data_IF_917990687046
#
_entry.id   IF_917990687046
#
_cell.length_a   1.000
_cell.length_b   1.000
_cell.length_c   1.000
_cell.angle_alpha   90.00
_cell.angle_beta   90.00
_cell.angle_gamma   90.00
#
_symmetry.space_group_name_H-M   'P 1'
#
loop_
_entity.id
_entity.type
_entity.pdbx_description
1 polymer ?
#
# COMPACT_ATOMS: atom_id res chain seq x y z
N UNK A 1 -11.67 -6.10 19.44
CA UNK A 1 -11.35 -4.77 20.14
C UNK A 1 -11.94 -3.22 19.81
N UNK A 2 -11.78 -2.81 18.61
CA UNK A 2 -11.68 -1.60 18.20
C UNK A 2 -13.12 -1.10 18.42
N UNK A 3 -14.20 -2.21 17.56
CA UNK A 3 -15.52 -2.06 17.33
C UNK A 3 -16.27 -2.04 18.92
N UNK A 4 -15.68 -2.71 19.88
CA UNK A 4 -16.14 -2.79 21.22
C UNK A 4 -16.15 -1.60 21.69
N UNK A 5 -14.79 -0.81 21.52
CA UNK A 5 -14.87 1.09 21.95
C UNK A 5 -15.32 1.56 21.48
N UNK A 6 -15.55 1.42 20.16
CA UNK A 6 -16.73 2.93 19.81
C UNK A 6 -18.10 2.32 20.08
N UNK A 7 -18.24 1.04 20.61
CA UNK A 7 -19.91 0.69 20.76
C UNK A 7 -19.63 1.58 22.48
N UNK A 8 -18.66 0.82 23.65
CA UNK A 8 -18.52 1.79 24.64
C UNK A 8 -18.53 3.08 24.95
N UNK A 9 -17.70 3.66 24.11
CA UNK A 9 -17.39 5.42 24.22
C UNK A 9 -18.52 6.35 23.21
N UNK A 10 -19.31 5.91 22.84
CA UNK A 10 -19.55 6.33 21.70
C UNK A 10 -19.41 7.01 20.37
N UNK A 11 -17.82 6.81 20.10
CA UNK A 11 -17.09 7.57 19.37
C UNK A 11 -17.43 6.56 17.92
N UNK A 12 -16.67 7.23 16.62
CA UNK A 12 -16.99 6.95 15.50
C UNK A 12 -15.81 6.13 15.38
N UNK A 13 -16.33 4.09 15.18
CA UNK A 13 -14.99 3.51 14.68
C UNK A 13 -14.21 3.46 13.81
N UNK A 14 -14.64 4.69 12.50
CA UNK A 14 -13.50 4.52 11.91
C UNK A 14 -12.40 5.54 12.42
N UNK A 15 -12.85 6.81 13.33
CA UNK A 15 -11.95 7.44 13.78
C UNK A 15 -11.09 7.37 15.20
N UNK A 16 -11.63 6.30 15.76
CA UNK A 16 -10.76 4.98 16.80
C UNK A 16 -9.90 4.49 15.99
N UNK A 17 -9.78 3.78 15.06
CA UNK A 17 -9.29 2.93 14.05
C UNK A 17 -7.59 3.91 13.34
N UNK A 18 -8.40 4.91 13.57
CA UNK A 18 -7.48 6.21 12.86
C UNK A 18 -6.56 6.91 13.43
N UNK A 19 -6.88 6.78 15.23
CA UNK A 19 -6.24 7.25 15.81
C UNK A 19 -5.05 5.94 16.69
N UNK A 20 -5.58 4.86 16.67
CA UNK A 20 -4.76 3.73 17.32
C UNK A 20 -4.09 3.72 16.61
N UNK A 21 -3.76 3.27 15.31
CA UNK A 21 -2.63 3.16 14.52
C UNK A 21 -1.46 3.81 14.44
N UNK A 22 -1.86 5.56 15.01
CA UNK A 22 -1.01 6.58 15.22
C UNK A 22 -0.31 6.94 17.08
N UNK A 23 -0.47 5.82 17.55
CA UNK A 23 -0.12 5.78 19.04
C UNK A 23 0.69 4.46 19.10
N UNK A 24 1.98 4.79 20.09
CA UNK A 24 2.45 3.78 20.55
C UNK A 24 2.37 3.65 21.97
N UNK A 25 2.35 2.61 22.60
CA UNK A 25 1.96 1.77 23.89
C UNK A 25 2.83 2.73 25.00
N UNK A 26 2.11 3.16 25.63
CA UNK A 26 1.26 2.87 26.51
C UNK A 26 0.04 3.84 26.02
N UNK A 27 -1.45 3.07 25.33
CA UNK A 27 -2.26 4.11 24.75
C UNK A 27 -3.00 4.58 25.67
N UNK A 28 -2.55 4.94 27.21
CA UNK A 28 -3.01 6.21 28.61
C UNK A 28 -4.08 6.69 27.77
N UNK A 29 -3.79 7.92 26.60
CA UNK A 29 -4.43 9.21 26.26
C UNK A 29 -5.63 8.42 25.31
N UNK A 30 -5.30 7.10 24.41
CA UNK A 30 -6.51 6.83 23.75
C UNK A 30 -7.52 6.61 24.76
N UNK A 31 -7.31 6.07 26.03
CA UNK A 31 -8.47 5.60 26.61
C UNK A 31 -9.01 6.57 27.68
N UNK A 32 -8.20 7.62 27.71
CA UNK A 32 -8.50 9.13 28.44
C UNK A 32 -9.91 9.51 27.65
N UNK A 33 -9.66 9.61 26.31
CA UNK A 33 -10.36 10.43 25.44
C UNK A 33 -11.69 9.37 25.14
N UNK A 34 -11.60 8.09 25.22
CA UNK A 34 -12.24 7.68 24.98
C UNK A 34 -13.69 7.52 26.66
N UNK A 35 -12.67 7.75 27.26
CA UNK A 35 -13.60 7.91 28.42
C UNK A 35 -13.93 9.00 28.65
N UNK A 36 -13.72 10.47 27.81
CA UNK A 36 -14.48 11.62 28.02
C UNK A 36 -13.71 12.47 29.13
N UNK A 37 -12.30 12.06 29.57
CA UNK A 37 -11.82 12.49 30.45
C UNK A 37 -10.47 13.12 30.36
N UNK A 38 -9.99 13.54 28.53
CA UNK A 38 -8.58 13.44 28.17
C UNK A 38 -9.12 14.22 26.88
N UNK A 39 -8.22 15.26 26.38
CA UNK A 39 -8.46 15.62 24.85
C UNK A 39 -8.36 14.51 24.17
N UNK A 40 -8.65 14.88 22.40
CA UNK A 40 -8.38 13.90 21.36
C UNK A 40 -6.60 13.82 21.37
N UNK A 41 -6.55 12.17 20.93
CA UNK A 41 -4.81 12.13 21.06
C UNK A 41 -4.38 13.06 19.83
N UNK A 42 -3.24 13.66 19.71
CA UNK A 42 -2.42 14.05 18.69
C UNK A 42 -1.88 12.60 17.72
N UNK A 43 -1.98 12.70 16.46
CA UNK A 43 -1.76 11.68 15.42
C UNK A 43 -0.32 12.45 14.62
N UNK A 44 0.69 11.72 14.73
CA UNK A 44 1.77 12.55 13.51
C UNK A 44 1.52 11.69 12.44
N UNK A 45 0.95 12.61 11.31
CA UNK A 45 0.98 12.13 10.31
C UNK A 45 1.52 10.77 9.54
N UNK A 46 2.71 11.92 9.76
CA UNK A 46 4.17 10.85 9.15
C UNK A 46 4.60 9.48 9.81
N UNK A 47 3.95 8.88 10.44
CA UNK A 47 4.14 7.59 11.28
C UNK A 47 3.04 6.06 11.25
N UNK A 48 1.89 7.40 10.95
CA UNK A 48 0.52 6.27 10.99
C UNK A 48 0.42 5.06 9.90
N UNK A 49 -0.14 4.04 10.25
CA UNK A 49 -0.91 3.40 9.09
C UNK A 49 -2.18 4.11 8.49
N UNK A 50 -2.65 4.01 7.36
CA UNK A 50 -4.08 4.70 6.69
C UNK A 50 -4.81 3.37 6.58
N UNK A 51 -6.30 3.54 6.71
CA UNK A 51 -6.91 2.62 6.29
C UNK A 51 -6.97 2.51 4.68
N UNK A 52 -6.74 1.27 4.23
CA UNK A 52 -6.44 1.33 2.79
C UNK A 52 -7.84 1.30 1.89
N UNK A 53 -7.57 1.54 0.48
CA UNK A 53 -8.73 1.35 -0.11
C UNK A 53 -9.24 0.01 -0.50
N UNK A 54 -9.83 -1.01 -0.47
CA UNK A 54 -10.13 -1.96 -0.70
C UNK A 54 -10.99 -2.05 -2.26
N UNK A 55 -10.45 -2.97 -3.21
CA UNK A 55 -11.05 -3.90 -4.29
C UNK A 55 -11.76 -4.89 -4.11
N UNK A 56 -12.88 -4.65 -4.89
CA UNK A 56 -14.07 -5.78 -5.29
C UNK A 56 -13.33 -6.77 -6.76
N UNK A 57 -13.87 -8.24 -6.81
CA UNK A 57 -13.60 -8.90 -7.50
C UNK A 57 -14.86 -8.25 -9.01
N UNK A 58 -14.03 -8.30 -9.74
CA UNK A 58 -15.49 -8.04 -10.99
C UNK A 58 -15.77 -9.82 -11.57
N UNK A 59 -16.90 -9.29 -12.14
CA UNK A 59 -17.54 -10.10 -12.61
C UNK A 59 -18.12 -9.86 -13.85
N UNK A 60 -17.25 -10.65 -14.77
CA UNK A 60 -16.99 -10.77 -16.44
C UNK A 60 -18.17 -10.11 -16.48
N UNK A 61 -19.12 -11.36 -16.89
CA UNK A 61 -20.38 -11.35 -17.60
C UNK A 61 -21.12 -10.13 -17.11
N UNK A 62 -21.05 -9.74 -15.99
CA UNK A 62 -22.46 -9.18 -15.31
C UNK A 62 -21.85 -7.34 -15.65
N UNK A 63 -20.51 -7.39 -15.13
CA UNK A 63 -19.98 -5.94 -14.25
C UNK A 63 -19.32 -5.30 -16.62
N UNK A 64 -19.06 -5.89 -16.94
CA UNK A 64 -18.37 -5.58 -18.39
C UNK A 64 -19.70 -4.81 -19.36
N UNK A 65 -20.80 -5.35 -19.24
CA UNK A 65 -21.76 -4.74 -19.99
C UNK A 65 -22.54 -3.62 -19.45
N UNK A 66 -21.77 -2.88 -18.31
CA UNK A 66 -21.94 -1.76 -17.63
C UNK A 66 -21.38 -1.05 -17.77
N UNK A 67 -19.88 -1.10 -17.42
CA UNK A 67 -18.20 -0.55 -17.16
C UNK A 67 -18.08 -0.32 -18.74
N UNK A 68 -17.77 1.29 -18.86
CA UNK A 68 -16.73 1.53 -19.71
C UNK A 68 -15.61 1.00 -19.98
N UNK A 69 -14.48 0.66 -20.96
CA UNK A 69 -13.45 0.45 -20.75
C UNK A 69 -12.75 2.24 -20.72
N UNK A 70 -12.88 2.95 -20.93
CA UNK A 70 -12.12 4.48 -21.26
C UNK A 70 -12.42 5.11 -19.73
N UNK A 71 -13.15 4.15 -18.59
CA UNK A 71 -13.14 5.12 -17.45
C UNK A 71 -12.25 4.30 -16.30
N UNK A 72 -11.73 3.51 -17.51
CA UNK A 72 -10.80 2.76 -16.24
C UNK A 72 -9.22 2.21 -16.67
N UNK A 73 -8.41 2.46 -15.67
CA UNK A 73 -7.05 1.66 -16.30
C UNK A 73 -6.63 0.61 -15.83
N UNK A 74 -5.69 -0.01 -16.14
CA UNK A 74 -5.58 -1.67 -15.65
C UNK A 74 -4.08 -1.84 -15.75
N UNK A 75 -4.02 -2.62 -14.61
CA UNK A 75 -2.71 -2.70 -13.97
C UNK A 75 -2.20 -4.21 -13.57
N UNK A 76 -0.83 -4.68 -13.82
CA UNK A 76 -0.78 -6.05 -13.39
C UNK A 76 -1.15 -6.25 -11.71
N UNK A 77 -2.03 -7.29 -11.20
CA UNK A 77 -2.35 -7.86 -10.00
C UNK A 77 -1.10 -8.74 -9.35
N UNK A 78 -0.08 -7.88 -9.04
CA UNK A 78 1.64 -8.56 -8.57
C UNK A 78 1.27 -9.44 -7.49
N UNK A 79 1.87 -10.87 -7.42
CA UNK A 79 1.92 -12.09 -6.44
C UNK A 79 2.82 -11.57 -5.24
N UNK A 80 2.44 -10.55 -4.41
CA UNK A 80 3.39 -10.37 -3.27
C UNK A 80 2.81 -9.94 -1.94
N UNK A 81 2.99 -8.91 -1.18
CA UNK A 81 2.20 -8.73 -0.20
C UNK A 81 2.18 -7.18 -0.12
N UNK A 82 0.67 -6.50 -0.36
CA UNK A 82 -0.31 -5.16 -0.04
C UNK A 82 0.91 -4.76 1.26
N UNK A 83 1.60 -3.51 0.58
CA UNK A 83 2.04 -2.57 2.00
C UNK A 83 1.48 -1.70 1.88
N UNK A 84 1.97 -0.63 2.70
CA UNK A 84 1.69 0.68 2.77
C UNK A 84 3.00 1.40 3.45
N UNK A 85 3.83 2.05 2.70
CA UNK A 85 4.82 2.77 2.83
C UNK A 85 4.58 4.35 3.29
N UNK A 86 4.37 4.76 4.86
CA UNK A 86 4.76 5.95 5.66
C UNK A 86 6.35 6.81 5.63
N UNK A 87 6.46 7.85 5.00
CA UNK A 87 7.93 8.20 4.84
C UNK A 87 7.39 9.42 5.32
N UNK A 88 8.62 9.97 6.11
CA UNK A 88 8.49 10.87 6.53
C UNK A 88 10.05 12.00 7.01
N UNK A 89 10.43 12.65 6.12
CA UNK A 89 11.77 12.72 6.35
C UNK A 89 13.12 11.73 5.71
N UNK A 90 13.83 11.54 6.72
CA UNK A 90 14.50 10.07 6.85
C UNK A 90 14.22 9.12 7.25
N UNK A 91 13.03 9.12 8.00
CA UNK A 91 12.41 7.78 8.38
C UNK A 91 11.41 7.25 7.47
N UNK A 92 11.30 6.03 7.61
CA UNK A 92 10.31 5.12 6.62
C UNK A 92 10.19 3.98 7.60
N UNK A 93 8.65 3.98 7.43
CA UNK A 93 8.06 2.47 7.78
C UNK A 93 6.94 1.87 7.11
N UNK A 94 6.88 0.03 6.94
CA UNK A 94 6.41 -0.53 6.39
C UNK A 94 5.25 -1.05 7.00
N UNK A 95 4.11 -0.91 6.99
CA UNK A 95 2.92 -1.74 7.14
C UNK A 95 2.22 -2.57 6.29
N UNK A 96 1.78 -3.60 6.99
CA UNK A 96 0.99 -4.56 6.23
C UNK A 96 -0.22 -4.13 5.78
N UNK A 97 -1.04 -5.21 4.91
CA UNK A 97 -2.41 -4.97 5.07
C UNK A 97 -3.62 -4.53 6.02
N UNK A 98 -3.10 -5.29 7.10
CA UNK A 98 -3.65 -5.06 8.43
C UNK A 98 -2.99 -3.99 9.21
N UNK A 99 -2.17 -3.57 9.16
CA UNK A 99 -1.54 -2.20 9.35
C UNK A 99 -0.72 -2.61 10.99
N UNK A 100 0.02 -4.19 10.41
CA UNK A 100 0.95 -4.69 11.30
C UNK A 100 2.67 -4.04 10.76
N UNK A 101 3.15 -3.23 11.81
CA UNK A 101 4.37 -3.00 11.08
C UNK A 101 5.73 -3.75 11.05
N UNK A 102 5.99 -4.36 9.83
CA UNK A 102 6.82 -4.61 9.23
C UNK A 102 8.03 -4.47 8.87
N UNK A 103 8.37 -3.19 9.59
CA UNK A 103 9.68 -2.48 8.99
C UNK A 103 10.66 -3.17 9.43
N UNK A 104 11.20 -3.97 10.26
CA UNK A 104 11.91 -5.09 10.84
C UNK A 104 12.49 -6.12 10.26
N UNK A 105 11.76 -6.70 9.56
CA UNK A 105 12.16 -7.54 8.01
C UNK A 105 12.53 -7.31 7.27
N UNK A 106 12.47 -5.95 6.80
CA UNK A 106 12.83 -5.33 5.74
C UNK A 106 13.69 -3.83 6.00
N UNK A 107 14.79 -3.55 6.91
CA UNK A 107 15.48 -2.80 6.99
C UNK A 107 16.30 -2.15 5.67
N UNK A 108 16.61 -3.12 4.84
CA UNK A 108 17.08 -2.72 3.58
C UNK A 108 16.51 -1.85 2.86
N UNK A 109 15.18 -1.90 2.90
CA UNK A 109 14.12 -1.05 2.10
C UNK A 109 14.04 0.27 2.54
N UNK A 110 13.49 0.14 4.34
CA UNK A 110 13.19 1.56 4.59
C UNK A 110 14.38 2.21 5.16
N UNK A 111 15.50 1.68 5.32
CA UNK A 111 17.06 2.78 5.58
C UNK A 111 17.52 3.49 4.24
N UNK A 112 16.66 2.89 2.79
CA UNK A 112 17.05 3.02 1.91
C UNK A 112 15.71 4.54 1.23
N UNK A 113 15.00 4.43 2.29
CA UNK A 113 13.96 6.13 1.24
C UNK A 113 13.94 6.87 2.63
N UNK A 114 13.86 8.01 1.52
CA UNK A 114 13.58 9.57 2.21
C UNK A 114 12.53 10.47 1.43
N UNK A 115 12.06 11.38 2.07
CA UNK A 115 11.11 12.36 1.78
C UNK A 115 10.00 12.77 2.46
N UNK A 116 8.28 12.69 1.82
CA UNK A 116 7.41 12.98 2.71
C UNK A 116 6.53 11.91 1.90
N UNK A 117 5.71 10.73 1.87
CA UNK A 117 4.57 10.66 1.53
C UNK A 117 3.87 9.47 1.84
N UNK A 118 3.06 8.85 1.65
CA UNK A 118 2.36 7.99 2.11
C UNK A 118 2.00 7.04 0.56
N UNK A 119 2.70 5.68 0.51
CA UNK A 119 2.84 5.05 -0.67
C UNK A 119 1.94 3.78 -0.03
N UNK A 120 0.84 3.55 -1.43
CA UNK A 120 0.53 2.05 -1.55
C UNK A 120 0.72 1.39 -2.62
N UNK A 121 1.85 0.30 -2.49
CA UNK A 121 2.22 -1.04 -3.47
C UNK A 121 2.14 -2.32 -2.95
N UNK A 122 2.96 -2.92 -3.81
CA UNK A 122 2.81 -4.69 -3.30
C UNK A 122 4.53 -4.68 -3.20
N UNK A 123 4.81 -5.37 -1.96
CA UNK A 123 6.18 -5.53 -1.90
C UNK A 123 6.73 -6.81 -2.40
N UNK A 124 7.40 -7.08 -2.93
CA UNK A 124 8.03 -7.93 -3.22
C UNK A 124 9.84 -7.97 -3.10
N UNK A 125 10.34 -9.28 -3.83
CA UNK A 125 11.93 -9.50 -3.50
C UNK A 125 12.27 -9.66 -4.96
N UNK A 126 13.31 -9.29 -5.35
CA UNK A 126 13.85 -9.66 -6.42
C UNK A 126 15.12 -8.65 -7.01
N UNK A 127 16.18 -9.13 -8.11
CA UNK A 127 16.89 -8.08 -8.36
C UNK A 127 16.35 -7.02 -9.61
N UNK A 128 17.18 -6.02 -9.45
CA UNK A 128 16.66 -4.88 -10.79
C UNK A 128 15.10 -4.59 -11.39
N UNK A 129 13.94 -5.19 -10.33
CA UNK A 129 13.05 -5.01 -10.09
C UNK A 129 12.54 -5.86 -10.54
N UNK A 130 13.41 -7.22 -11.05
CA UNK A 130 12.84 -8.45 -11.73
C UNK A 130 12.07 -9.18 -10.39
N UNK A 131 10.38 -9.58 -10.46
CA UNK A 131 10.00 -10.07 -9.25
C UNK A 131 10.20 -11.78 -8.56
N UNK A 132 10.85 -12.29 -7.97
CA UNK A 132 10.74 -13.76 -7.57
C UNK A 132 9.75 -14.23 -7.30
N UNK A 133 9.66 -15.46 -6.71
CA UNK A 133 7.97 -16.25 -7.10
C UNK A 133 7.54 -15.92 -4.70
N UNK A 134 6.69 -15.68 -4.22
CA UNK A 134 6.29 -15.40 -3.33
C UNK A 134 6.63 -16.20 -2.61
N UNK A 135 7.32 -17.71 -2.41
CA UNK A 135 7.87 -18.55 -1.39
C UNK A 135 9.64 -17.31 -0.86
N UNK A 136 9.74 -17.15 -2.12
CA UNK A 136 11.05 -16.40 -1.42
C UNK A 136 10.96 -15.08 -0.94
N UNK A 137 9.67 -14.22 -1.26
CA UNK A 137 9.11 -13.09 0.13
C UNK A 137 8.73 -13.43 1.04
N UNK A 138 8.47 -14.75 1.36
CA UNK A 138 7.63 -15.41 2.73
C UNK A 138 9.33 -15.78 4.05
N UNK A 139 10.42 -16.13 3.09
CA UNK A 139 11.80 -16.58 3.67
C UNK A 139 12.07 -15.10 4.49
N UNK A 140 11.88 -14.10 3.97
CA UNK A 140 12.12 -12.62 4.37
C UNK A 140 11.03 -12.25 5.76
N UNK A 141 10.05 -12.15 5.02
CA UNK A 141 8.94 -12.03 6.22
C UNK A 141 8.75 -12.32 7.43
N UNK A 142 8.98 -14.03 7.64
CA UNK A 142 8.99 -14.70 8.64
C UNK A 142 10.43 -14.76 9.50
N UNK A 143 11.08 -13.78 9.30
CA UNK A 143 12.67 -13.20 10.12
C UNK A 143 12.27 -11.91 10.64
N UNK A 144 12.33 -11.76 12.09
CA UNK A 144 12.09 -10.35 12.54
C UNK A 144 13.32 -9.65 12.06
N UNK A 145 14.55 -10.24 12.07
CA UNK A 145 16.11 -8.96 11.86
C UNK A 145 16.86 -10.70 10.88
N UNK A 146 16.61 -9.68 9.54
CA UNK A 146 17.22 -11.05 8.51
C UNK A 146 18.78 -10.34 8.47
N UNK A 147 19.53 -11.73 8.33
CA UNK A 147 21.16 -11.75 8.11
C UNK A 147 21.11 -10.81 6.95
N UNK A 148 22.46 -10.60 6.62
CA UNK A 148 22.87 -9.46 5.40
C UNK A 148 22.48 -10.89 4.31
N UNK A 149 22.84 -12.25 4.40
CA UNK A 149 23.21 -12.87 3.02
C UNK A 149 21.59 -13.06 2.60
N UNK A 150 20.44 -13.04 3.91
CA UNK A 150 19.12 -13.30 3.02
C UNK A 150 18.88 -11.60 2.31
N UNK A 151 19.62 -10.43 2.86
CA UNK A 151 18.93 -9.40 2.52
C UNK A 151 19.87 -9.39 0.90
N UNK A 152 20.96 -9.65 0.50
CA UNK A 152 21.63 -9.60 -0.74
C UNK A 152 20.38 -10.77 -1.56
N UNK A 153 20.28 -11.99 -1.34
CA UNK A 153 19.86 -13.37 -1.58
C UNK A 153 18.71 -13.43 -2.24
N UNK A 154 17.73 -12.06 -1.25
CA UNK A 154 16.27 -11.95 -1.51
C UNK A 154 15.97 -10.43 -1.33
N UNK A 155 16.21 -9.32 -2.26
CA UNK A 155 16.59 -7.80 -1.98
C UNK A 155 15.16 -7.61 -2.50
N UNK A 156 14.23 -6.84 -1.19
CA UNK A 156 13.40 -6.27 -1.49
C UNK A 156 13.04 -4.77 -1.63
N UNK A 157 11.87 -4.61 -2.57
CA UNK A 157 11.30 -3.76 -2.96
C UNK A 157 9.77 -3.18 -3.09
N UNK A 158 9.56 -2.31 -3.34
CA UNK A 158 8.11 -1.91 -3.87
C UNK A 158 7.69 -1.70 -4.74
N UNK A 159 6.38 -2.16 -5.77
CA UNK A 159 5.60 -1.67 -6.51
C UNK A 159 4.58 -0.83 -6.32
N UNK A 160 4.54 0.57 -6.55
CA UNK A 160 4.02 1.72 -6.03
C UNK A 160 3.15 1.71 -7.09
N UNK A 161 1.76 1.66 -6.76
CA UNK A 161 0.48 1.75 -7.43
C UNK A 161 -0.55 3.11 -7.39
N UNK A 162 -0.49 3.40 -5.90
CA UNK A 162 -0.99 4.39 -5.45
C UNK A 162 -0.30 5.62 -4.39
N UNK A 163 -0.95 6.83 -4.44
CA UNK A 163 0.16 7.78 -3.58
C UNK A 163 -1.17 8.14 -2.70
N UNK A 164 -1.40 8.12 -1.23
CA UNK A 164 -2.24 8.60 -0.49
C UNK A 164 -2.14 9.67 0.65
N UNK A 165 -0.86 10.04 0.48
CA UNK A 165 -0.57 11.66 0.80
C UNK A 165 0.64 12.05 0.42
N UNK A 166 0.69 12.92 -0.14
CA UNK A 166 1.56 14.23 -0.99
C UNK A 166 1.82 14.93 0.23
N UNK A 167 3.35 14.91 0.91
CA UNK A 167 4.03 15.27 2.08
C UNK A 167 2.70 15.34 3.24
N UNK A 168 2.35 16.32 3.56
CA UNK A 168 1.21 16.33 4.66
C UNK A 168 -0.49 16.39 4.20
N UNK A 169 -0.51 16.21 3.17
CA UNK A 169 -2.01 16.79 2.06
C UNK A 169 -2.48 15.26 1.93
N UNK A 170 -3.77 15.05 2.47
CA UNK A 170 -4.76 13.76 2.29
C UNK A 170 -4.72 13.85 0.91
N UNK A 171 -4.76 12.87 0.13
CA UNK A 171 -5.04 13.13 -1.35
C UNK A 171 -6.14 11.91 -1.55
N UNK A 172 -6.97 10.66 -0.84
CA UNK A 172 -7.42 10.36 -1.02
C UNK A 172 -8.59 10.45 -1.78
N UNK A 173 -9.27 11.48 -1.22
CA UNK A 173 -10.21 11.73 -2.07
C UNK A 173 -10.16 12.45 -3.20
N UNK A 174 -8.87 12.47 -4.17
CA UNK A 174 -8.97 13.09 -5.09
C UNK A 174 -9.12 11.49 -5.99
N UNK A 175 -9.47 12.05 -7.49
CA UNK A 175 -9.46 11.36 -8.40
C UNK A 175 -8.10 10.41 -8.59
N UNK A 176 -8.05 8.94 -9.28
CA UNK A 176 -7.21 8.03 -9.05
C UNK A 176 -5.99 9.05 -9.89
N UNK A 177 -6.62 9.48 -11.17
CA UNK A 177 -5.62 10.57 -12.39
C UNK A 177 -4.95 11.26 -11.55
N UNK A 178 -5.52 12.18 -10.59
CA UNK A 178 -4.65 13.36 -10.22
C UNK A 178 -3.93 12.85 -8.68
N UNK A 179 -4.36 11.39 -8.13
CA UNK A 179 -3.18 10.58 -7.48
C UNK A 179 -1.92 10.02 -8.10
N UNK A 180 -2.22 9.33 -9.24
CA UNK A 180 -1.23 9.09 -10.13
C UNK A 180 -0.73 9.98 -10.97
N UNK A 181 -0.92 11.06 -10.97
CA UNK A 181 0.13 11.93 -11.60
C UNK A 181 1.01 12.51 -10.30
N UNK A 182 0.64 12.84 -9.42
CA UNK A 182 1.12 13.21 -8.29
C UNK A 182 2.33 12.19 -7.82
N UNK A 183 2.20 11.00 -7.78
CA UNK A 183 2.94 9.68 -7.58
C UNK A 183 4.12 9.60 -8.82
N UNK A 184 3.30 9.78 -10.18
CA UNK A 184 4.64 9.82 -11.05
C UNK A 184 5.69 10.72 -10.75
N UNK A 185 5.29 12.34 -9.86
CA UNK A 185 6.04 13.54 -10.25
C UNK A 185 7.01 12.88 -8.59
N UNK A 186 6.80 12.84 -7.32
CA UNK A 186 7.15 12.28 -6.35
C UNK A 186 8.24 10.76 -6.65
N UNK A 187 7.84 10.03 -7.72
CA UNK A 187 8.69 8.48 -7.87
C UNK A 187 9.77 9.55 -8.71
N UNK A 188 9.51 10.92 -9.94
CA UNK A 188 11.04 11.10 -10.08
C UNK A 188 11.67 11.65 -9.56
N UNK A 189 11.48 12.23 -8.45
CA UNK A 189 12.54 12.59 -7.83
C UNK A 189 13.21 11.98 -6.27
N UNK A 190 12.36 10.78 -5.93
CA UNK A 190 12.57 10.11 -4.27
C UNK A 190 12.75 8.46 -5.32
N UNK A 191 12.80 8.06 -6.01
CA UNK A 191 12.32 6.56 -6.40
C UNK A 191 14.08 6.29 -6.61
N UNK A 192 14.18 5.98 -5.24
CA UNK A 192 15.83 5.20 -5.07
C UNK A 192 15.80 3.60 -5.86
N UNK A 193 17.02 2.79 -5.66
CA UNK A 193 16.84 1.26 -5.90
C UNK A 193 16.14 0.63 -5.52
N UNK A 194 14.93 1.08 -4.45
CA UNK A 194 14.08 -0.04 -3.65
C UNK A 194 12.28 0.36 -4.11
N UNK A 195 11.92 1.36 -4.85
CA UNK A 195 10.73 1.94 -5.34
C UNK A 195 10.63 1.50 -7.11
N UNK A 196 9.60 0.68 -6.96
CA UNK A 196 9.54 0.63 -8.57
C UNK A 196 7.83 1.22 -8.72
N UNK A 197 7.70 1.80 -10.00
CA UNK A 197 6.03 1.99 -10.53
C UNK A 197 5.65 1.08 -11.15
N UNK A 198 4.06 0.99 -10.91
CA UNK A 198 3.71 -0.05 -11.33
C UNK A 198 3.26 0.24 -12.72
N UNK A 199 2.97 -0.37 -13.89
CA UNK A 199 2.79 -0.36 -15.35
C UNK A 199 1.16 -0.39 -15.59
N UNK A 200 1.16 1.20 -15.96
CA UNK A 200 -0.04 0.80 -16.90
C UNK A 200 -0.59 0.48 -18.18
N UNK A 201 -1.21 -0.65 -17.90
CA UNK A 201 -1.67 -1.30 -19.62
C UNK A 201 -2.26 -0.61 -20.42
N UNK A 202 -2.35 -0.12 -21.58
CA UNK A 202 -2.94 -0.12 -22.88
C UNK A 202 -3.73 -0.95 -23.02
N UNK A 203 -5.14 -0.50 -23.38
CA UNK A 203 -5.98 -1.48 -23.92
C UNK A 203 -7.48 -0.59 -24.03
N UNK A 204 -8.39 -1.15 -25.26
CA UNK A 204 -9.22 -0.04 -26.04
C UNK A 204 -10.19 -0.24 -25.49
N UNK A 205 -10.79 -1.89 -25.16
CA UNK A 205 -11.67 -2.99 -24.85
C UNK A 205 -11.69 -4.07 -24.09
N UNK A 206 -12.57 -4.58 -23.31
CA UNK A 206 -12.61 -6.00 -22.38
C UNK A 206 -12.19 -6.79 -23.09
N UNK A 207 -12.17 -6.96 -24.51
CA UNK A 207 -11.43 -8.03 -25.10
C UNK A 207 -10.17 -8.18 -25.67
N UNK A 208 -9.20 -7.00 -25.44
CA UNK A 208 -7.75 -6.56 -24.79
C UNK A 208 -7.59 -6.78 -23.81
N UNK A 209 -8.10 -6.25 -23.08
CA UNK A 209 -7.83 -6.62 -21.17
C UNK A 209 -8.08 -8.06 -21.09
N UNK A 210 -9.01 -9.04 -21.51
CA UNK A 210 -8.91 -10.28 -21.73
C UNK A 210 -7.74 -11.46 -21.89
N UNK A 211 -7.35 -10.47 -23.10
CA UNK A 211 -6.23 -10.81 -23.92
C UNK A 211 -4.85 -10.64 -23.28
N UNK A 212 -4.31 -9.95 -22.51
CA UNK A 212 -3.84 -9.44 -21.91
C UNK A 212 -3.32 -10.02 -20.44
N UNK A 213 -4.82 -10.54 -19.49
CA UNK A 213 -4.91 -11.39 -18.54
C UNK A 213 -4.45 -13.05 -18.93
N UNK A 214 -4.63 -13.07 -20.25
CA UNK A 214 -4.60 -14.79 -20.62
C UNK A 214 -2.62 -14.74 -21.06
N UNK A 215 -2.22 -13.95 -21.39
CA UNK A 215 -0.83 -13.38 -21.93
C UNK A 215 0.21 -13.78 -20.71
N UNK A 216 -0.28 -12.36 -19.53
CA UNK A 216 0.11 -12.49 -18.41
C UNK A 216 0.30 -13.37 -17.64
N UNK A 217 -0.85 -14.78 -17.29
CA UNK A 217 -0.56 -15.92 -17.07
C UNK A 217 0.27 -16.65 -16.67
N UNK A 218 0.98 -16.46 -18.33
CA UNK A 218 2.20 -17.54 -18.45
C UNK A 218 3.56 -16.52 -18.14
N UNK A 219 3.31 -15.06 -17.63
CA UNK A 219 4.66 -14.86 -17.14
C UNK A 219 4.66 -14.73 -15.52
N UNK A 220 5.94 -14.17 -15.20
CA UNK A 220 6.14 -14.45 -13.45
C UNK A 220 6.18 -13.00 -12.90
N UNK A 221 5.69 -12.92 -11.79
CA UNK A 221 5.22 -12.21 -10.73
C UNK A 221 4.10 -11.52 -10.57
N UNK A 222 2.63 -12.52 -11.52
CA UNK A 222 1.35 -11.39 -11.43
C UNK A 222 0.56 -12.61 -11.19
N UNK A 223 -0.41 -12.13 -10.45
CA UNK A 223 -1.35 -13.52 -10.68
C UNK A 223 -2.79 -13.08 -11.63
N UNK A 224 -2.94 -12.16 -12.35
CA UNK A 224 -4.03 -11.48 -12.64
C UNK A 224 -3.84 -9.72 -13.18
N UNK A 225 -5.43 -9.37 -13.37
CA UNK A 225 -4.94 -7.75 -13.24
C UNK A 225 -5.68 -6.92 -12.32
N UNK A 226 -5.57 -5.46 -12.12
CA UNK A 226 -6.29 -4.89 -11.27
C UNK A 226 -6.93 -3.92 -12.09
N UNK A 227 -8.56 -3.76 -12.16
CA UNK A 227 -9.10 -2.26 -13.14
C UNK A 227 -9.51 -1.58 -11.66
N UNK A 228 -8.95 0.02 -12.25
CA UNK A 228 -9.00 1.22 -11.33
C UNK A 228 -10.01 1.78 -11.94
N UNK A 229 -10.85 2.84 -11.27
CA UNK A 229 -11.98 3.61 -11.92
C UNK A 229 -11.27 5.14 -11.83
N UNK A 230 -10.89 6.15 -12.93
CA UNK A 230 -10.06 6.98 -13.28
C UNK A 230 -10.57 8.56 -12.10
N UNK A 231 -11.75 8.15 -12.29
CA UNK A 231 -12.70 9.39 -12.17
C UNK A 231 -13.29 9.36 -10.10
#
# INVERSE_FOLDING_TARGET
AKTALAAYSGRDLAEIEKIWHGLEIPYTGLFAWLDGTGPRPEIRHGQTFHPMMLSNPVDEERDFDRLSPDDYQAEWKWDGIRVQLVIDGDRARLFSRTGDDISAAFPDLVEALGGRAVLDGELLVGHDFDPMNFNHLQQRLNRKTPAKSHIRDYPAFVRVYDMLFDGEEDIRDLPLVDRRRRLEAWMATHAGTRLDLSEILAFNDWDELAALRRMGAETHGHEGLMIKQLQ
#
